data_IF_942150742153
#
_entry.id   IF_942150742153
#
_cell.length_a   1.000
_cell.length_b   1.000
_cell.length_c   1.000
_cell.angle_alpha   90.00
_cell.angle_beta   90.00
_cell.angle_gamma   90.00
#
_symmetry.space_group_name_H-M   'P 1'
#
loop_
_entity.id
_entity.type
_entity.pdbx_description
1 polymer ?
#
# COMPACT_ATOMS: atom_id res chain seq x y z
N UNK A 1 9.76 50.26 36.79
CA UNK A 1 10.60 49.98 35.77
C UNK A 1 10.89 48.94 35.36
N UNK A 2 11.53 48.32 36.69
CA UNK A 2 12.19 46.67 36.39
C UNK A 2 11.46 46.14 35.99
N UNK A 3 10.08 45.39 35.97
CA UNK A 3 9.17 44.56 35.97
C UNK A 3 8.81 44.72 34.28
N UNK A 4 8.98 45.89 33.72
CA UNK A 4 8.06 46.00 31.89
C UNK A 4 9.52 45.50 31.07
N UNK A 5 10.71 45.82 31.67
CA UNK A 5 12.27 45.43 31.11
C UNK A 5 12.23 43.69 30.86
N UNK A 6 11.94 42.74 32.19
CA UNK A 6 11.92 41.87 31.99
C UNK A 6 10.86 41.26 30.97
N UNK A 7 9.58 41.76 31.12
CA UNK A 7 8.71 41.04 30.15
C UNK A 7 9.14 41.10 28.76
N UNK A 8 9.53 42.76 28.45
CA UNK A 8 10.54 42.67 26.85
C UNK A 8 11.29 41.68 26.56
N UNK A 9 12.28 41.58 27.70
CA UNK A 9 13.58 40.63 27.18
C UNK A 9 12.66 39.49 27.18
N UNK A 10 11.75 38.62 28.09
CA UNK A 10 11.60 37.35 28.19
C UNK A 10 10.57 37.01 26.83
N UNK A 11 9.70 38.02 26.14
CA UNK A 11 8.92 38.01 24.83
C UNK A 11 9.62 38.06 23.58
N UNK A 12 11.17 38.35 23.83
CA UNK A 12 12.12 38.75 22.73
C UNK A 12 12.93 37.08 22.55
N UNK A 13 13.22 36.53 23.75
CA UNK A 13 14.03 35.12 24.23
C UNK A 13 12.71 34.40 23.17
N UNK A 14 11.36 34.33 23.22
CA UNK A 14 10.61 33.36 22.72
C UNK A 14 10.56 33.53 21.45
N UNK A 15 10.58 34.91 20.99
CA UNK A 15 10.16 35.14 19.53
C UNK A 15 11.63 34.55 18.70
N UNK A 16 12.81 34.58 19.40
CA UNK A 16 13.91 33.79 18.54
C UNK A 16 13.65 32.33 18.64
N UNK A 17 13.54 31.77 19.77
CA UNK A 17 12.95 30.19 19.97
C UNK A 17 12.03 29.99 18.31
N UNK A 18 10.97 30.96 18.60
CA UNK A 18 9.94 30.33 17.48
C UNK A 18 10.75 30.31 16.38
N UNK A 19 10.98 31.57 15.76
CA UNK A 19 12.01 32.21 14.46
C UNK A 19 13.01 30.52 14.39
N UNK A 20 13.79 30.35 14.98
CA UNK A 20 14.99 29.35 15.17
C UNK A 20 14.16 28.23 14.77
N UNK A 21 13.21 27.32 15.41
CA UNK A 21 12.34 26.21 14.94
C UNK A 21 11.70 25.98 13.62
N UNK A 22 11.10 27.68 12.89
CA UNK A 22 10.74 27.60 11.81
C UNK A 22 11.94 27.62 10.43
N UNK A 23 12.97 28.23 10.58
CA UNK A 23 13.88 28.12 10.03
C UNK A 23 14.38 27.12 9.79
N UNK A 24 14.68 26.28 10.72
CA UNK A 24 15.00 24.79 11.13
C UNK A 24 14.14 23.52 10.29
N UNK A 25 12.80 23.62 10.71
CA UNK A 25 12.12 23.17 9.34
C UNK A 25 11.61 23.91 8.30
N UNK A 26 12.22 24.46 7.92
CA UNK A 26 12.31 25.17 6.51
C UNK A 26 13.59 24.28 5.74
N UNK A 27 14.48 24.42 6.37
CA UNK A 27 16.07 23.67 5.61
C UNK A 27 15.68 21.94 5.58
N UNK A 28 15.05 21.81 6.48
CA UNK A 28 14.81 19.88 6.35
C UNK A 28 13.79 19.30 5.82
N UNK A 29 12.74 20.49 5.17
CA UNK A 29 12.12 19.91 3.98
C UNK A 29 12.76 20.30 2.85
N UNK A 30 13.61 21.30 2.61
CA UNK A 30 14.48 21.55 1.81
C UNK A 30 15.26 20.46 0.98
N UNK A 31 16.20 20.29 2.08
CA UNK A 31 16.79 19.01 1.88
C UNK A 31 16.17 17.48 1.69
N UNK A 32 14.97 17.45 2.05
CA UNK A 32 14.55 16.07 1.43
C UNK A 32 14.07 16.18 0.01
N UNK A 33 13.54 17.28 -0.43
CA UNK A 33 13.26 18.24 -1.66
C UNK A 33 14.21 17.49 -2.67
N UNK A 34 15.85 18.00 -2.12
CA UNK A 34 16.94 17.87 -3.09
C UNK A 34 17.30 15.90 -3.02
N UNK A 35 17.01 14.93 -1.80
CA UNK A 35 17.49 14.02 -1.86
C UNK A 35 16.61 12.87 -2.97
N UNK A 36 15.29 13.55 -3.08
CA UNK A 36 14.22 12.69 -3.53
C UNK A 36 14.51 12.72 -5.16
N UNK A 37 15.02 14.49 -5.44
CA UNK A 37 15.68 14.63 -6.67
C UNK A 37 17.05 14.03 -7.44
N UNK A 38 17.99 13.98 -6.48
CA UNK A 38 19.59 12.80 -6.53
C UNK A 38 19.25 11.14 -6.75
N UNK A 39 18.19 10.92 -5.80
CA UNK A 39 18.26 9.27 -5.88
C UNK A 39 17.47 8.87 -6.95
N UNK A 40 16.88 9.54 -8.21
CA UNK A 40 15.84 9.23 -8.90
C UNK A 40 16.60 9.28 -10.57
N UNK A 41 18.01 9.43 -10.27
CA UNK A 41 19.15 9.96 -11.81
C UNK A 41 20.01 9.01 -11.77
N UNK A 42 20.37 8.15 -10.80
CA UNK A 42 21.55 7.54 -10.73
C UNK A 42 21.28 5.79 -10.81
N UNK A 43 20.36 5.33 -11.61
CA UNK A 43 20.14 4.03 -12.00
C UNK A 43 20.13 3.43 -13.37
N UNK A 44 20.39 4.04 -14.13
CA UNK A 44 20.89 4.34 -15.94
C UNK A 44 22.03 3.71 -16.08
N UNK A 45 22.37 2.41 -16.07
CA UNK A 45 23.38 1.41 -16.79
C UNK A 45 23.03 1.70 -18.16
N UNK A 46 24.24 2.72 -18.97
CA UNK A 46 23.87 2.15 -20.18
C UNK A 46 24.10 1.10 -21.21
N UNK A 47 23.04 0.57 -22.03
CA UNK A 47 22.74 -0.58 -22.82
C UNK A 47 24.07 -1.21 -23.07
N UNK A 48 24.84 -0.23 -23.12
CA UNK A 48 25.96 -0.70 -24.20
C UNK A 48 27.21 -1.64 -23.45
N UNK A 49 27.23 -1.58 -22.24
CA UNK A 49 28.02 -2.24 -21.50
C UNK A 49 27.81 -3.72 -20.94
N UNK A 50 26.71 -4.02 -21.77
CA UNK A 50 26.32 -5.60 -21.52
C UNK A 50 26.23 -6.61 -22.38
N UNK A 51 26.87 -5.97 -23.75
CA UNK A 51 27.18 -6.75 -25.04
C UNK A 51 28.77 -7.09 -24.95
N UNK A 52 29.88 -6.62 -23.83
CA UNK A 52 31.54 -7.10 -24.15
C UNK A 52 32.08 -7.86 -23.34
N UNK A 53 31.39 -9.25 -23.43
CA UNK A 53 32.83 -10.32 -22.78
C UNK A 53 31.86 -11.76 -23.35
N UNK A 54 33.25 -11.98 -24.65
CA UNK A 54 34.11 -13.27 -24.75
C UNK A 54 33.13 -14.53 -24.94
N UNK A 55 33.39 -14.55 -26.17
CA UNK A 55 32.94 -16.23 -26.70
C UNK A 55 33.33 -17.53 -25.60
N UNK A 56 32.14 -18.52 -25.73
CA UNK A 56 32.64 -19.59 -25.85
C UNK A 56 31.22 -20.46 -25.52
N UNK A 57 30.65 -20.66 -26.95
CA UNK A 57 29.52 -21.94 -26.92
C UNK A 57 29.97 -22.74 -28.34
N UNK A 58 29.91 -24.17 -28.04
CA UNK A 58 30.31 -24.89 -29.48
C UNK A 58 28.98 -25.30 -30.20
N UNK A 59 29.23 -24.72 -31.29
CA UNK A 59 28.37 -25.33 -32.25
C UNK A 59 28.41 -26.60 -32.42
N UNK A 60 26.69 -26.66 -32.59
CA UNK A 60 25.76 -28.18 -32.62
C UNK A 60 24.33 -27.72 -32.95
N UNK A 61 23.50 -27.83 -33.68
CA UNK A 61 22.87 -28.10 -34.61
C UNK A 61 21.24 -26.94 -35.49
N UNK A 62 22.17 -27.76 -36.98
CA UNK A 62 21.13 -26.62 -37.97
C UNK A 62 19.36 -27.61 -37.69
N UNK A 63 18.80 -26.83 -37.62
CA UNK A 63 17.15 -27.64 -37.26
C UNK A 63 16.34 -26.72 -38.15
N UNK A 64 15.53 -26.42 -39.01
CA UNK A 64 14.55 -26.09 -39.90
C UNK A 64 14.05 -25.13 -39.22
N UNK A 65 14.33 -23.57 -40.15
CA UNK A 65 12.99 -22.85 -40.23
C UNK A 65 11.47 -23.36 -39.95
N UNK A 66 10.91 -23.05 -39.23
CA UNK A 66 9.63 -23.25 -38.89
C UNK A 66 9.12 -21.80 -39.27
N UNK A 67 7.87 -21.78 -40.08
CA UNK A 67 7.13 -20.47 -40.16
C UNK A 67 6.24 -20.06 -39.44
N UNK A 68 6.91 -19.59 -38.49
CA UNK A 68 5.60 -18.99 -37.71
C UNK A 68 4.47 -17.69 -38.28
N UNK A 69 3.54 -18.14 -38.50
CA UNK A 69 2.30 -18.25 -38.87
C UNK A 69 1.69 -16.86 -37.94
N UNK A 70 1.53 -16.13 -37.87
CA UNK A 70 1.03 -14.99 -37.13
C UNK A 70 -0.58 -15.20 -36.78
N UNK A 71 -0.64 -15.95 -35.55
CA UNK A 71 -2.26 -15.91 -35.19
C UNK A 71 -2.08 -14.73 -34.17
N UNK A 72 -2.58 -13.92 -34.69
CA UNK A 72 -3.18 -12.71 -34.09
C UNK A 72 -4.05 -13.12 -33.25
N UNK A 73 -3.58 -13.69 -31.78
CA UNK A 73 -4.67 -13.99 -31.04
C UNK A 73 -5.01 -12.16 -30.49
N UNK A 74 -6.45 -12.32 -30.80
CA UNK A 74 -7.18 -11.29 -30.43
C UNK A 74 -7.69 -11.73 -28.76
N UNK A 75 -6.98 -10.76 -28.31
CA UNK A 75 -7.65 -10.68 -26.47
C UNK A 75 -8.86 -10.14 -26.35
N UNK A 76 -9.72 -11.31 -26.65
CA UNK A 76 -11.30 -11.41 -26.69
C UNK A 76 -11.35 -10.79 -24.70
N UNK A 77 -11.52 -9.48 -23.88
CA UNK A 77 -11.84 -9.77 -23.05
C UNK A 77 -11.77 -8.02 -22.26
N UNK A 78 -11.93 -7.13 -23.11
CA UNK A 78 -12.54 -5.86 -23.25
C UNK A 78 -13.51 -5.81 -22.89
N UNK A 79 -14.30 -6.58 -22.10
CA UNK A 79 -15.73 -5.88 -21.24
C UNK A 79 -15.43 -5.41 -20.20
N UNK A 80 -15.86 -3.86 -20.91
CA UNK A 80 -16.07 -2.37 -20.01
C UNK A 80 -16.38 -3.01 -18.55
N UNK A 81 -15.72 -3.01 -17.35
CA UNK A 81 -15.85 -3.48 -16.21
C UNK A 81 -16.55 -2.80 -15.75
N UNK A 82 -18.04 -2.82 -14.92
CA UNK A 82 -18.64 -2.20 -15.05
C UNK A 82 -18.46 -1.01 -13.48
N UNK A 83 -18.24 -0.12 -13.06
CA UNK A 83 -17.91 0.65 -11.93
C UNK A 83 -18.16 -0.33 -10.87
N UNK A 84 -17.61 -0.55 -10.10
CA UNK A 84 -18.11 -1.45 -8.22
C UNK A 84 -18.70 -0.36 -7.64
N UNK A 85 -20.14 -0.22 -7.61
CA UNK A 85 -21.13 0.43 -6.36
C UNK A 85 -20.82 -0.40 -4.80
N UNK A 86 -20.88 -0.89 -4.96
CA UNK A 86 -20.37 -1.92 -4.03
C UNK A 86 -19.94 -3.27 -3.65
N UNK A 87 -19.12 -3.61 -2.50
CA UNK A 87 -18.96 -4.76 -2.17
C UNK A 87 -19.20 -5.75 -1.06
N UNK A 88 -19.00 -6.54 -0.52
CA UNK A 88 -19.17 -7.60 0.13
C UNK A 88 -17.74 -7.44 1.62
N UNK A 89 -18.11 -7.32 2.40
CA UNK A 89 -17.10 -7.53 3.83
C UNK A 89 -16.04 -8.93 3.62
N UNK A 90 -15.24 -8.28 3.70
CA UNK A 90 -13.81 -8.94 3.70
C UNK A 90 -13.84 -10.19 4.43
N UNK A 91 -14.62 -9.95 5.20
CA UNK A 91 -14.93 -11.36 6.22
C UNK A 91 -16.04 -11.65 7.11
N UNK A 92 -16.23 -12.51 7.91
CA UNK A 92 -17.51 -12.43 8.51
C UNK A 92 -17.57 -12.27 9.84
N UNK A 93 -16.51 -11.75 10.55
CA UNK A 93 -16.54 -10.95 12.05
C UNK A 93 -16.80 -9.09 11.98
N UNK A 94 -17.45 -9.09 13.06
CA UNK A 94 -17.88 -7.37 13.46
C UNK A 94 -16.63 -6.66 13.28
N UNK A 95 -17.31 -4.73 13.00
CA UNK A 95 -16.24 -3.95 12.77
C UNK A 95 -15.50 -3.79 14.25
N UNK A 96 -14.83 -3.87 14.40
CA UNK A 96 -14.04 -3.68 15.93
C UNK A 96 -13.41 -1.89 15.86
N UNK A 97 -12.85 -1.32 14.96
CA UNK A 97 -12.62 -0.24 14.61
C UNK A 97 -12.71 0.65 13.12
N UNK A 98 -13.71 1.37 12.81
CA UNK A 98 -14.14 1.82 11.71
C UNK A 98 -13.34 3.06 11.17
N UNK A 99 -13.34 3.25 10.30
CA UNK A 99 -12.78 4.44 9.47
C UNK A 99 -12.48 5.31 9.88
N UNK A 100 -11.34 6.04 9.79
CA UNK A 100 -11.51 7.52 10.76
C UNK A 100 -10.78 8.29 10.05
N UNK A 101 -11.02 9.72 9.89
CA UNK A 101 -10.52 10.79 9.38
C UNK A 101 -9.42 11.48 10.46
N UNK A 102 -10.47 11.73 11.30
CA UNK A 102 -9.78 12.26 12.54
C UNK A 102 -8.73 11.25 13.56
N UNK A 103 -8.12 11.38 14.63
CA UNK A 103 -7.32 11.08 15.17
C UNK A 103 -8.22 10.11 16.13
N UNK A 104 -7.36 9.06 16.26
CA UNK A 104 -7.73 8.10 17.25
C UNK A 104 -6.92 7.63 18.06
N UNK A 105 -6.69 7.55 18.95
CA UNK A 105 -5.52 6.41 20.10
C UNK A 105 -5.19 5.44 19.66
N UNK A 106 -3.92 5.08 19.32
CA UNK A 106 -3.35 3.64 19.01
C UNK A 106 -2.69 3.36 20.40
N UNK A 107 -3.28 2.32 21.05
CA UNK A 107 -2.51 1.05 21.96
C UNK A 107 -1.06 0.81 21.58
N UNK A 108 -0.77 0.39 20.22
CA UNK A 108 0.06 -0.40 19.86
C UNK A 108 1.40 1.00 19.80
N UNK A 109 1.40 1.94 19.09
CA UNK A 109 2.15 3.04 19.20
C UNK A 109 2.43 4.04 19.94
N UNK A 110 1.39 4.09 20.91
CA UNK A 110 0.77 5.15 22.04
C UNK A 110 0.70 6.46 21.39
N UNK A 111 0.67 6.61 20.19
CA UNK A 111 0.27 8.17 19.51
C UNK A 111 -0.95 7.96 19.08
N UNK A 112 -1.99 9.26 18.57
CA UNK A 112 -2.69 9.85 17.68
C UNK A 112 -2.79 9.84 16.18
N UNK A 113 -3.31 9.12 15.25
CA UNK A 113 -3.23 8.74 14.28
C UNK A 113 -4.78 9.07 13.29
N UNK A 114 -4.78 9.18 11.77
CA UNK A 114 -5.59 9.04 11.39
C UNK A 114 -5.86 7.00 11.54
N UNK A 115 -7.16 6.69 11.14
CA UNK A 115 -7.34 5.51 10.85
C UNK A 115 -7.92 4.87 9.08
N UNK A 116 -6.90 4.66 8.65
CA UNK A 116 -7.65 4.49 7.28
C UNK A 116 -7.91 3.73 6.13
N UNK A 117 -8.20 2.76 7.25
CA UNK A 117 -9.26 1.40 7.18
C UNK A 117 -9.88 0.91 8.07
N UNK A 118 -11.24 0.06 7.81
CA UNK A 118 -12.06 -0.86 8.71
C UNK A 118 -11.20 -2.25 9.80
N UNK A 119 -11.18 -2.46 10.40
CA UNK A 119 -10.62 -3.14 11.05
C UNK A 119 -11.81 -4.05 11.65
N UNK A 120 -11.83 -5.63 10.99
CA UNK A 120 -12.82 -6.35 10.91
C UNK A 120 -12.37 -7.40 12.40
N UNK A 121 -13.19 -7.90 13.03
CA UNK A 121 -12.39 -8.83 14.28
C UNK A 121 -12.68 -10.09 13.28
N UNK A 122 -11.35 -10.99 13.67
CA UNK A 122 -11.39 -12.17 12.86
C UNK A 122 -10.27 -13.16 13.63
N UNK A 123 -10.39 -14.20 13.88
CA UNK A 123 -9.27 -15.28 14.73
C UNK A 123 -8.06 -15.80 13.34
N UNK A 124 -7.19 -16.05 14.07
CA UNK A 124 -5.67 -16.67 13.16
C UNK A 124 -6.60 -17.62 12.46
N UNK A 125 -6.54 -17.69 10.74
CA UNK A 125 -6.74 -18.53 9.88
C UNK A 125 -8.29 -18.54 9.32
N UNK A 126 -8.97 -17.35 9.90
CA UNK A 126 -10.21 -17.35 9.10
C UNK A 126 -10.50 -16.82 7.75
N UNK A 127 -11.24 -17.31 7.17
CA UNK A 127 -11.23 -16.82 5.25
C UNK A 127 -11.30 -15.59 5.51
N UNK A 128 -10.31 -14.84 4.45
CA UNK A 128 -10.52 -13.30 4.31
C UNK A 128 -11.08 -13.32 2.44
N UNK A 129 -11.80 -12.76 2.11
CA UNK A 129 -12.03 -13.14 0.83
C UNK A 129 -12.13 -11.54 -0.05
N UNK A 130 -12.42 -11.69 -1.54
CA UNK A 130 -12.21 -10.62 -1.83
C UNK A 130 -13.43 -9.59 -2.04
N UNK A 131 -13.20 -8.50 -2.10
CA UNK A 131 -14.82 -7.90 -1.45
C UNK A 131 -15.84 -7.37 -2.48
N UNK A 132 -14.73 -7.44 -4.11
CA UNK A 132 -15.43 -7.19 -5.20
C UNK A 132 -14.74 -8.09 -5.94
N UNK A 133 -15.11 -8.03 -7.37
CA UNK A 133 -14.49 -8.50 -8.63
C UNK A 133 -13.07 -7.59 -8.87
N UNK A 134 -12.53 -8.62 -9.50
CA UNK A 134 -10.69 -7.85 -9.50
C UNK A 134 -9.57 -8.50 -10.23
N UNK A 135 -8.90 -7.97 -10.12
CA UNK A 135 -7.34 -8.09 -10.54
C UNK A 135 -6.63 -8.13 -9.33
N UNK A 136 -5.74 -9.26 -8.68
CA UNK A 136 -4.58 -9.80 -7.88
C UNK A 136 -3.53 -8.26 -8.42
N UNK A 137 -2.91 -7.28 -7.43
CA UNK A 137 -1.89 -6.23 -8.22
C UNK A 137 -1.06 -6.20 -7.77
N UNK A 138 -0.83 -7.07 -6.24
CA UNK A 138 0.04 -6.89 -5.31
C UNK A 138 0.06 -8.07 -4.24
N UNK A 139 0.96 -8.56 -3.97
CA UNK A 139 1.39 -9.59 -2.84
C UNK A 139 2.57 -9.45 -2.26
N UNK A 140 2.38 -8.77 -1.22
CA UNK A 140 3.96 -8.38 -0.63
C UNK A 140 3.96 -8.20 0.97
N UNK A 141 4.95 -8.28 1.57
CA UNK A 141 5.45 -8.18 3.07
C UNK A 141 5.66 -6.98 3.74
N UNK A 142 4.82 -6.00 4.22
CA UNK A 142 5.25 -4.92 4.65
C UNK A 142 5.58 -5.23 6.29
N UNK A 143 6.85 -3.88 6.50
CA UNK A 143 7.53 -4.02 7.90
C UNK A 143 6.60 -3.82 8.93
N UNK A 144 5.49 -2.81 8.81
CA UNK A 144 4.47 -1.97 9.59
C UNK A 144 3.24 -3.19 9.50
N UNK A 145 2.49 -3.55 8.42
CA UNK A 145 1.22 -4.07 8.30
C UNK A 145 1.59 -5.36 7.69
N UNK A 146 2.47 -6.22 7.99
CA UNK A 146 2.40 -7.42 7.26
C UNK A 146 2.10 -8.18 6.56
N UNK A 147 1.83 -8.93 5.88
CA UNK A 147 1.51 -9.59 5.08
C UNK A 147 0.12 -8.78 4.47
N UNK A 148 -0.20 -8.42 3.09
CA UNK A 148 -0.83 -7.19 2.49
C UNK A 148 -1.02 -8.46 0.84
N UNK A 149 -2.18 -8.17 0.55
CA UNK A 149 -2.94 -8.18 -1.09
C UNK A 149 -3.57 -6.30 -1.17
N UNK A 150 -3.34 -6.62 -2.34
CA UNK A 150 -3.94 -5.30 -3.66
C UNK A 150 -4.65 -5.79 -4.35
N UNK A 151 -6.02 -5.62 -4.52
CA UNK A 151 -6.42 -5.60 -5.56
C UNK A 151 -7.34 -4.64 -6.30
N UNK A 152 -6.90 -4.43 -7.57
CA UNK A 152 -7.66 -3.61 -8.40
C UNK A 152 -8.56 -4.15 -9.16
N UNK A 153 -9.67 -2.86 -9.22
CA UNK A 153 -11.03 -3.04 -9.27
C UNK A 153 -11.56 -2.74 -10.57
N UNK A 154 -10.49 -1.70 -11.17
CA UNK A 154 -10.58 -0.85 -12.20
C UNK A 154 -11.08 0.43 -11.50
N UNK A 155 -11.11 1.66 -12.75
CA UNK A 155 -11.67 3.12 -12.75
C UNK A 155 -11.01 3.69 -11.36
N UNK A 156 -9.65 2.94 -11.15
CA UNK A 156 -8.88 3.41 -9.91
C UNK A 156 -9.43 3.35 -8.57
N UNK A 157 -10.14 1.84 -8.37
CA UNK A 157 -10.68 1.81 -7.35
C UNK A 157 -9.63 0.50 -6.82
N UNK A 158 -9.42 0.47 -5.73
CA UNK A 158 -8.71 -0.79 -5.13
C UNK A 158 -8.54 -1.09 -3.58
N UNK A 159 -8.75 -2.26 -3.68
CA UNK A 159 -9.16 -2.61 -2.24
C UNK A 159 -7.43 -2.96 -1.61
N UNK A 160 -7.17 -2.94 -0.17
CA UNK A 160 -6.18 -3.24 0.27
C UNK A 160 -5.99 -4.33 1.52
N UNK A 161 -5.65 -5.54 1.75
CA UNK A 161 -5.67 -6.18 3.20
C UNK A 161 -4.74 -6.54 3.70
N UNK A 162 -4.96 -6.12 5.12
CA UNK A 162 -3.61 -6.26 5.80
C UNK A 162 -3.83 -7.28 7.17
N UNK A 163 -2.56 -7.33 7.44
CA UNK A 163 -2.28 -8.22 8.82
C UNK A 163 -3.12 -9.60 8.69
N UNK A 164 -2.20 -10.10 7.32
CA UNK A 164 -2.60 -11.23 6.89
C UNK A 164 -1.87 -12.76 7.46
N UNK A 165 -2.51 -13.45 7.21
CA UNK A 165 -1.58 -14.89 7.77
C UNK A 165 -0.43 -14.97 6.37
N UNK A 166 1.04 -15.64 5.93
CA UNK A 166 1.45 -15.78 5.31
C UNK A 166 0.88 -17.13 4.36
N UNK A 167 -0.12 -17.33 4.83
CA UNK A 167 -0.69 -18.59 3.44
C UNK A 167 -1.58 -17.52 3.07
N UNK A 168 -1.36 -17.41 1.62
CA UNK A 168 -1.91 -16.77 0.65
C UNK A 168 -2.22 -17.85 -0.77
N UNK A 169 -3.20 -17.46 -1.12
CA UNK A 169 -4.44 -18.58 -1.99
C UNK A 169 -4.36 -18.19 -3.48
N UNK A 170 -3.42 -16.99 -3.76
CA UNK A 170 -4.42 -16.44 -4.84
C UNK A 170 -2.39 -15.92 -5.72
N UNK A 171 -2.35 -15.70 -6.58
CA UNK A 171 -0.96 -15.22 -7.44
C UNK A 171 -1.09 -13.92 -7.80
N UNK A 172 -0.33 -12.50 -7.68
CA UNK A 172 0.05 -11.51 -8.42
C UNK A 172 -0.59 -12.06 -10.10
N UNK A 173 -1.23 -10.97 -10.59
CA UNK A 173 -1.73 -11.39 -12.13
C UNK A 173 -3.52 -12.46 -12.01
N UNK A 174 -3.66 -12.60 -11.40
CA UNK A 174 -4.61 -13.76 -11.22
C UNK A 174 -5.86 -13.26 -11.00
N UNK A 175 -6.98 -12.87 -11.87
CA UNK A 175 -8.32 -12.81 -11.65
C UNK A 175 -9.11 -13.41 -10.92
N UNK A 176 -9.70 -12.73 -9.86
CA UNK A 176 -10.64 -12.74 -8.45
C UNK A 176 -12.01 -12.61 -8.57
N UNK A 177 -13.29 -13.64 -8.16
CA UNK A 177 -14.22 -13.13 -7.94
C UNK A 177 -15.09 -12.43 -6.39
N UNK A 178 -15.49 -11.59 -6.36
CA UNK A 178 -16.18 -11.62 -5.36
C UNK A 178 -16.58 -12.77 -4.68
N UNK A 179 -16.23 -12.69 -2.91
CA UNK A 179 -16.48 -14.18 -2.30
C UNK A 179 -15.11 -14.90 -2.25
N UNK A 180 -14.41 -14.97 -3.44
CA UNK A 180 -13.69 -15.66 -3.49
C UNK A 180 -12.68 -15.53 -2.37
N UNK A 181 -12.42 -16.59 -1.68
CA UNK A 181 -11.38 -17.05 -0.73
C UNK A 181 -9.80 -16.17 -0.92
N UNK A 182 -9.28 -15.56 -0.80
CA UNK A 182 -7.74 -15.03 -1.10
C UNK A 182 -6.58 -15.43 -0.31
N UNK A 183 -6.90 -15.29 0.91
CA UNK A 183 -5.65 -15.50 2.23
C UNK A 183 -6.56 -16.00 3.18
N UNK A 184 -5.82 -16.18 4.42
CA UNK A 184 -5.96 -16.34 5.36
C UNK A 184 -5.85 -14.84 7.00
N UNK A 185 -6.66 -14.66 7.71
CA UNK A 185 -6.26 -13.52 8.74
C UNK A 185 -5.28 -14.12 9.30
N UNK A 186 -4.45 -13.19 9.91
CA UNK A 186 -3.30 -13.00 10.87
C UNK A 186 -3.09 -12.27 11.57
N UNK A 187 -2.06 -12.39 12.76
CA UNK A 187 -1.32 -11.01 13.46
C UNK A 187 0.26 -10.92 12.73
N UNK A 188 0.34 -10.45 11.75
CA UNK A 188 1.66 -9.94 10.70
C UNK A 188 1.95 -8.63 10.93
N UNK A 189 0.81 -8.11 11.86
CA UNK A 189 1.47 -6.50 11.32
C UNK A 189 2.13 -5.98 12.88
N UNK A 190 3.24 -5.43 12.73
CA UNK A 190 3.85 -4.85 13.80
C UNK A 190 2.93 -3.38 14.56
N UNK A 191 2.33 -2.77 13.77
CA UNK A 191 1.29 -1.24 13.69
C UNK A 191 0.54 -1.73 15.05
N UNK A 192 -0.01 -3.17 14.80
CA UNK A 192 -1.24 -3.52 15.51
C UNK A 192 -1.22 -4.53 16.47
N UNK A 193 0.17 -5.05 16.65
CA UNK A 193 0.44 -6.11 17.70
C UNK A 193 -0.02 -6.06 18.68
N UNK A 194 -0.26 -5.25 19.27
CA UNK A 194 -1.21 -5.47 20.69
C UNK A 194 -2.72 -5.32 20.67
N UNK A 195 -3.34 -5.29 19.69
CA UNK A 195 -4.37 -5.37 19.16
C UNK A 195 -5.23 -6.90 18.96
N UNK A 196 -6.58 -6.64 19.25
CA UNK A 196 -7.09 -8.40 18.70
C UNK A 196 -6.60 -8.42 17.59
N UNK A 197 -6.84 -10.25 17.37
CA UNK A 197 -6.28 -10.52 16.12
C UNK A 197 -7.45 -9.95 15.09
N UNK A 198 -7.48 -9.39 13.76
CA UNK A 198 -8.50 -8.62 12.64
C UNK A 198 -7.89 -8.59 11.40
N UNK A 199 -8.56 -8.30 10.71
CA UNK A 199 -8.22 -8.27 9.27
C UNK A 199 -8.63 -6.52 8.90
N UNK A 200 -7.32 -6.21 9.11
CA UNK A 200 -7.27 -4.75 8.40
C UNK A 200 -7.13 -4.18 7.30
N UNK A 201 -8.48 -3.54 6.57
CA UNK A 201 -9.22 -3.48 5.47
C UNK A 201 -9.14 -1.94 4.73
N UNK A 202 -8.71 -1.65 3.60
CA UNK A 202 -8.55 -0.38 3.01
C UNK A 202 -9.32 -0.32 1.47
N UNK A 203 -10.21 0.26 1.46
CA UNK A 203 -10.57 0.91 0.24
C UNK A 203 -9.71 2.28 -0.74
N UNK A 204 -9.18 2.38 -1.82
CA UNK A 204 -9.00 3.51 -2.14
C UNK A 204 -9.09 3.65 -3.37
N UNK A 205 -10.04 5.16 -3.80
CA UNK A 205 -10.16 5.80 -4.67
C UNK A 205 -8.84 6.55 -5.62
N UNK A 206 -8.14 5.95 -6.45
CA UNK A 206 -7.17 7.04 -7.16
C UNK A 206 -5.80 7.11 -6.52
N UNK A 207 -5.43 6.30 -6.01
CA UNK A 207 -4.50 6.00 -4.36
C UNK A 207 -4.68 6.63 -2.98
N UNK A 208 -5.63 7.32 -3.27
CA UNK A 208 -6.42 8.50 -1.91
C UNK A 208 -7.65 7.10 -1.15
N UNK A 209 -6.73 6.82 0.35
CA UNK A 209 -7.82 6.40 1.30
C UNK A 209 -9.17 6.95 1.60
N UNK A 210 -10.30 6.27 1.56
CA UNK A 210 -11.76 6.49 1.41
C UNK A 210 -12.52 5.57 2.23
N UNK A 211 -13.64 5.99 2.79
CA UNK A 211 -14.26 5.13 3.53
C UNK A 211 -14.81 3.77 3.48
N UNK A 212 -13.90 2.60 3.49
CA UNK A 212 -14.69 1.33 3.06
C UNK A 212 -15.97 1.00 3.56
N UNK A 213 -16.70 1.20 5.01
CA UNK A 213 -18.06 1.19 4.94
C UNK A 213 -19.34 1.45 4.28
N UNK A 214 -18.52 2.64 3.33
CA UNK A 214 -19.36 3.73 2.10
C UNK A 214 -19.60 2.17 1.19
N UNK A 215 -19.12 1.45 0.80
CA UNK A 215 -18.79 0.39 -0.28
C UNK A 215 -19.29 -0.92 0.59
N UNK A 216 -19.79 -1.18 1.28
CA UNK A 216 -19.92 -2.40 2.24
C UNK A 216 -21.54 -2.32 2.15
N UNK A 217 -22.33 -3.34 2.10
CA UNK A 217 -23.38 -3.57 1.37
C UNK A 217 -23.98 -4.69 2.84
#
# INVERSE_FOLDING_TARGET
MKKTQTIIYTAAVILVFVLSFFIGRASALRDREKATKEDLYTGTVPLKDLFETGNDFPAAAKGKAAEITDKNEKNDDEKEEKPIEKMISPCDGPILKPYSETAVYSETTKDWRAHTGTDYAAEEKDSVKAAANGRIKHIYKDKLWGWCIEIDHGNGLTSVYRNLNKKINVREGEKVEEGQAIALAGKSAALEKSEATHLHFEVRQNGECINPESYIY
#
